data_IF_633724680609
#
_entry.id   IF_633724680609
#
_cell.length_a   1.000
_cell.length_b   1.000
_cell.length_c   1.000
_cell.angle_alpha   90.00
_cell.angle_beta   90.00
_cell.angle_gamma   90.00
#
_symmetry.space_group_name_H-M   'P 1'
#
loop_
_entity.id
_entity.type
_entity.pdbx_description
1 polymer ?
2 non-polymer ?
3 water ?
#
# COMPACT_ATOMS: atom_id res chain seq x y z
N UNK A 1 -24.36 -11.90 7.75
CA UNK A 1 -25.19 -11.81 6.51
C UNK A 1 -25.14 -10.41 5.93
N UNK A 2 -24.81 -10.31 4.65
CA UNK A 2 -24.71 -9.01 3.98
C UNK A 2 -25.81 -8.86 2.94
N UNK A 3 -26.23 -7.60 2.69
CA UNK A 3 -27.28 -7.40 1.68
C UNK A 3 -26.77 -7.83 0.31
N UNK A 4 -27.68 -8.28 -0.55
CA UNK A 4 -27.31 -8.73 -1.88
C UNK A 4 -26.82 -7.58 -2.77
N UNK A 5 -27.36 -6.39 -2.54
CA UNK A 5 -26.98 -5.20 -3.32
C UNK A 5 -26.90 -3.98 -2.42
N UNK A 6 -26.01 -3.06 -2.78
CA UNK A 6 -25.81 -1.81 -2.05
C UNK A 6 -25.49 -0.68 -3.02
N UNK A 7 -26.04 0.50 -2.77
CA UNK A 7 -25.78 1.67 -3.62
C UNK A 7 -25.80 2.88 -2.71
N UNK A 8 -24.61 3.36 -2.34
CA UNK A 8 -24.51 4.51 -1.45
C UNK A 8 -25.11 5.80 -1.99
N UNK A 9 -25.41 5.84 -3.29
CA UNK A 9 -26.01 7.05 -3.85
C UNK A 9 -27.44 7.16 -3.31
N UNK A 10 -28.06 6.03 -3.02
CA UNK A 10 -29.43 6.01 -2.47
C UNK A 10 -29.45 6.57 -1.05
N UNK A 11 -28.30 6.54 -0.40
CA UNK A 11 -28.20 6.99 0.98
C UNK A 11 -27.69 8.42 1.09
N UNK A 12 -27.59 9.09 -0.07
CA UNK A 12 -27.15 10.47 -0.11
C UNK A 12 -25.72 10.73 0.32
N UNK A 13 -24.85 9.74 0.15
CA UNK A 13 -23.45 9.86 0.55
C UNK A 13 -22.47 9.97 -0.60
N UNK A 14 -22.97 10.24 -1.80
CA UNK A 14 -22.10 10.36 -2.98
C UNK A 14 -22.35 11.66 -3.72
N UNK A 15 -21.29 12.43 -3.94
CA UNK A 15 -21.41 13.71 -4.62
C UNK A 15 -21.44 13.55 -6.14
N UNK A 16 -21.61 14.68 -6.83
CA UNK A 16 -21.64 14.73 -8.27
C UNK A 16 -20.33 14.18 -8.83
N UNK A 17 -20.41 13.55 -10.01
CA UNK A 17 -19.21 13.01 -10.65
C UNK A 17 -18.32 14.18 -11.06
N UNK A 18 -17.02 14.03 -10.84
CA UNK A 18 -16.07 15.09 -11.18
C UNK A 18 -15.33 14.76 -12.47
N UNK A 19 -14.70 15.78 -13.04
CA UNK A 19 -13.96 15.67 -14.29
C UNK A 19 -12.50 16.10 -14.07
N UNK A 20 -11.59 15.13 -13.99
CA UNK A 20 -10.19 15.44 -13.73
C UNK A 20 -9.45 16.09 -14.91
N UNK A 21 -10.01 15.96 -16.11
CA UNK A 21 -9.36 16.56 -17.26
C UNK A 21 -8.02 15.90 -17.56
N UNK A 22 -7.06 16.69 -18.02
CA UNK A 22 -5.74 16.19 -18.38
C UNK A 22 -4.80 16.00 -17.22
N UNK A 23 -5.28 16.24 -16.01
CA UNK A 23 -4.47 16.10 -14.81
C UNK A 23 -4.71 14.72 -14.19
N UNK A 24 -3.64 13.98 -13.93
CA UNK A 24 -3.75 12.64 -13.36
C UNK A 24 -4.03 12.67 -11.87
N UNK A 25 -5.19 13.19 -11.51
CA UNK A 25 -5.58 13.31 -10.10
C UNK A 25 -6.62 12.30 -9.66
N UNK A 26 -6.72 11.17 -10.36
CA UNK A 26 -7.70 10.15 -10.01
C UNK A 26 -7.61 9.76 -8.54
N UNK A 27 -6.39 9.67 -8.04
CA UNK A 27 -6.14 9.29 -6.65
C UNK A 27 -6.74 10.30 -5.67
N UNK A 28 -6.65 11.58 -6.02
CA UNK A 28 -7.18 12.63 -5.17
C UNK A 28 -8.71 12.56 -5.16
N UNK A 29 -9.31 12.33 -6.33
CA UNK A 29 -10.77 12.24 -6.39
C UNK A 29 -11.26 11.01 -5.66
N UNK A 30 -10.51 9.92 -5.76
CA UNK A 30 -10.88 8.68 -5.07
C UNK A 30 -10.90 8.93 -3.57
N UNK A 31 -9.84 9.57 -3.06
CA UNK A 31 -9.72 9.85 -1.64
C UNK A 31 -10.82 10.79 -1.11
N UNK A 32 -11.06 11.90 -1.81
CA UNK A 32 -12.09 12.82 -1.33
C UNK A 32 -13.46 12.16 -1.41
N UNK A 33 -13.68 11.34 -2.43
CA UNK A 33 -14.95 10.66 -2.56
C UNK A 33 -15.24 9.76 -1.37
N UNK A 34 -14.23 9.03 -0.93
CA UNK A 34 -14.40 8.15 0.22
C UNK A 34 -14.69 8.95 1.48
N UNK A 35 -13.97 10.06 1.66
CA UNK A 35 -14.15 10.88 2.84
C UNK A 35 -15.48 11.63 2.82
N UNK A 36 -15.94 12.01 1.63
CA UNK A 36 -17.21 12.71 1.51
C UNK A 36 -18.34 11.91 2.11
N UNK A 37 -18.31 10.60 1.91
CA UNK A 37 -19.34 9.73 2.46
C UNK A 37 -19.27 9.70 3.98
N UNK A 38 -18.06 9.60 4.53
CA UNK A 38 -17.89 9.58 5.97
C UNK A 38 -18.35 10.89 6.60
N UNK A 39 -18.09 12.00 5.89
CA UNK A 39 -18.50 13.32 6.38
C UNK A 39 -20.02 13.38 6.43
N UNK A 40 -20.68 12.83 5.41
CA UNK A 40 -22.14 12.81 5.36
C UNK A 40 -22.69 11.98 6.51
N UNK A 41 -22.11 10.81 6.75
CA UNK A 41 -22.56 9.93 7.82
C UNK A 41 -22.36 10.54 9.21
N UNK A 42 -21.34 11.39 9.34
CA UNK A 42 -21.04 12.01 10.61
C UNK A 42 -21.79 13.32 10.89
N UNK A 43 -21.90 14.17 9.88
CA UNK A 43 -22.55 15.47 10.06
C UNK A 43 -23.92 15.63 9.41
N UNK A 44 -24.25 14.75 8.47
CA UNK A 44 -25.53 14.85 7.80
C UNK A 44 -25.48 15.75 6.59
N UNK A 45 -24.30 16.28 6.29
CA UNK A 45 -24.13 17.16 5.14
C UNK A 45 -23.29 16.51 4.06
N UNK A 46 -23.74 16.64 2.81
CA UNK A 46 -23.01 16.11 1.67
C UNK A 46 -22.24 17.27 1.06
N UNK A 47 -20.92 17.21 1.13
CA UNK A 47 -20.08 18.30 0.63
C UNK A 47 -18.91 17.79 -0.22
N UNK A 48 -18.76 18.32 -1.43
CA UNK A 48 -17.64 17.92 -2.26
C UNK A 48 -16.39 18.49 -1.64
N UNK A 49 -15.38 17.64 -1.44
CA UNK A 49 -14.14 18.06 -0.83
C UNK A 49 -13.09 18.40 -1.89
N UNK A 50 -12.12 19.21 -1.51
CA UNK A 50 -11.10 19.68 -2.45
C UNK A 50 -10.04 18.70 -2.95
N UNK A 51 -10.25 18.18 -4.15
CA UNK A 51 -9.27 17.28 -4.75
C UNK A 51 -8.01 18.10 -5.04
N UNK A 52 -8.20 19.38 -5.38
CA UNK A 52 -7.07 20.24 -5.70
C UNK A 52 -6.17 20.38 -4.47
N UNK A 53 -6.79 20.49 -3.29
CA UNK A 53 -6.09 20.61 -2.02
C UNK A 53 -5.10 19.44 -1.90
N UNK A 54 -5.53 18.25 -2.32
CA UNK A 54 -4.65 17.09 -2.24
C UNK A 54 -3.55 17.16 -3.28
N UNK A 55 -3.91 17.50 -4.51
CA UNK A 55 -2.93 17.61 -5.60
C UNK A 55 -1.82 18.59 -5.24
N UNK A 56 -2.20 19.74 -4.69
CA UNK A 56 -1.24 20.79 -4.34
C UNK A 56 -0.48 20.61 -3.04
N UNK A 57 -1.10 19.96 -2.06
CA UNK A 57 -0.49 19.83 -0.73
C UNK A 57 0.00 18.46 -0.28
N UNK A 58 -0.67 17.39 -0.72
CA UNK A 58 -0.23 16.04 -0.36
C UNK A 58 0.74 15.69 -1.48
N UNK A 59 1.94 16.27 -1.38
CA UNK A 59 2.95 16.09 -2.41
C UNK A 59 4.14 15.20 -2.08
N UNK A 60 5.35 15.69 -2.31
CA UNK A 60 6.57 14.91 -2.07
C UNK A 60 6.65 14.16 -0.74
N UNK A 61 6.31 14.84 0.35
CA UNK A 61 6.36 14.22 1.66
C UNK A 61 5.43 13.02 1.77
N UNK A 62 4.47 12.94 0.85
CA UNK A 62 3.53 11.83 0.83
C UNK A 62 3.72 10.90 -0.35
N UNK A 63 4.85 11.02 -1.03
CA UNK A 63 5.15 10.17 -2.17
C UNK A 63 4.24 10.38 -3.36
N UNK A 64 3.54 11.51 -3.40
CA UNK A 64 2.65 11.79 -4.51
C UNK A 64 3.26 12.77 -5.49
N UNK A 65 2.75 12.76 -6.72
CA UNK A 65 3.27 13.63 -7.77
C UNK A 65 2.20 14.47 -8.46
N UNK A 66 1.23 14.93 -7.68
CA UNK A 66 0.15 15.75 -8.23
C UNK A 66 -0.53 15.22 -9.48
N UNK A 67 -0.47 15.99 -10.55
CA UNK A 67 -1.10 15.58 -11.81
C UNK A 67 -0.44 14.39 -12.47
N UNK A 68 0.62 13.87 -11.85
CA UNK A 68 1.31 12.71 -12.38
C UNK A 68 1.07 11.46 -11.53
N UNK A 69 0.09 11.51 -10.64
CA UNK A 69 -0.22 10.36 -9.83
C UNK A 69 0.00 10.47 -8.33
N UNK A 70 -0.63 9.56 -7.59
CA UNK A 70 -0.49 9.55 -6.14
C UNK A 70 -1.22 8.39 -5.50
N UNK A 71 -1.11 8.28 -4.18
CA UNK A 71 -1.76 7.21 -3.43
C UNK A 71 -2.95 7.73 -2.65
N UNK A 72 -4.04 6.97 -2.61
CA UNK A 72 -5.21 7.38 -1.84
C UNK A 72 -4.86 7.28 -0.35
N UNK A 73 -4.11 6.26 0.03
CA UNK A 73 -3.75 6.09 1.44
C UNK A 73 -2.91 7.25 1.99
N UNK A 74 -1.89 7.67 1.25
CA UNK A 74 -1.05 8.76 1.72
C UNK A 74 -1.82 10.08 1.68
N UNK A 75 -2.84 10.14 0.82
CA UNK A 75 -3.68 11.33 0.74
C UNK A 75 -4.45 11.39 2.07
N UNK A 76 -4.99 10.25 2.50
CA UNK A 76 -5.73 10.24 3.77
C UNK A 76 -4.81 10.67 4.90
N UNK A 77 -3.58 10.16 4.91
CA UNK A 77 -2.65 10.52 5.97
C UNK A 77 -2.35 12.01 5.96
N UNK A 78 -2.26 12.60 4.78
CA UNK A 78 -2.02 14.04 4.70
C UNK A 78 -3.15 14.78 5.40
N UNK A 79 -4.38 14.36 5.15
CA UNK A 79 -5.53 15.01 5.77
C UNK A 79 -5.45 14.88 7.29
N UNK A 80 -5.01 13.72 7.77
CA UNK A 80 -4.86 13.48 9.20
C UNK A 80 -3.77 14.39 9.78
N UNK A 81 -2.59 14.35 9.18
CA UNK A 81 -1.46 15.16 9.64
C UNK A 81 -1.77 16.66 9.59
N UNK A 82 -2.44 17.07 8.52
CA UNK A 82 -2.78 18.47 8.28
C UNK A 82 -3.94 18.95 9.15
N UNK A 83 -4.64 18.00 9.76
CA UNK A 83 -5.78 18.29 10.61
C UNK A 83 -6.93 18.91 9.83
N UNK A 84 -7.06 18.51 8.57
CA UNK A 84 -8.15 19.02 7.76
C UNK A 84 -7.91 19.06 6.27
N UNK A 85 -9.02 19.24 5.54
CA UNK A 85 -8.99 19.37 4.09
C UNK A 85 -10.08 20.40 3.78
N UNK A 86 -9.81 21.29 2.83
CA UNK A 86 -10.77 22.33 2.48
C UNK A 86 -11.90 21.81 1.59
N UNK A 87 -12.97 22.60 1.50
CA UNK A 87 -14.10 22.22 0.67
C UNK A 87 -13.69 22.47 -0.78
N UNK A 88 -14.36 21.80 -1.71
CA UNK A 88 -14.07 21.98 -3.13
C UNK A 88 -14.47 23.41 -3.51
N UNK A 89 -15.55 23.91 -2.93
CA UNK A 89 -16.03 25.25 -3.22
C UNK A 89 -15.02 26.33 -2.88
N UNK A 90 -14.30 26.15 -1.77
CA UNK A 90 -13.31 27.12 -1.33
C UNK A 90 -11.95 26.94 -1.97
N UNK A 91 -11.69 25.74 -2.48
CA UNK A 91 -10.41 25.41 -3.09
C UNK A 91 -10.76 24.58 -4.33
N UNK A 92 -11.27 25.24 -5.39
CA UNK A 92 -11.68 24.62 -6.65
C UNK A 92 -10.60 23.88 -7.43
N UNK A 93 -11.06 22.90 -8.23
CA UNK A 93 -10.17 22.08 -9.05
C UNK A 93 -9.79 22.78 -10.35
N UNK A 94 -8.48 22.88 -10.60
CA UNK A 94 -7.97 23.54 -11.80
C UNK A 94 -7.25 22.61 -12.77
N UNK A 95 -7.23 21.32 -12.48
CA UNK A 95 -6.57 20.34 -13.35
C UNK A 95 -5.12 20.67 -13.68
N UNK A 96 -4.37 21.09 -12.67
CA UNK A 96 -2.96 21.42 -12.85
C UNK A 96 -2.31 21.50 -11.48
N UNK A 97 -0.99 21.36 -11.44
CA UNK A 97 -0.26 21.42 -10.20
C UNK A 97 -0.12 22.88 -9.76
N UNK A 98 -0.40 23.15 -8.49
CA UNK A 98 -0.31 24.50 -7.95
C UNK A 98 0.41 24.47 -6.60
N UNK A 99 0.85 25.64 -6.16
CA UNK A 99 1.51 25.72 -4.86
C UNK A 99 0.40 25.45 -3.85
N UNK A 100 0.74 24.76 -2.77
CA UNK A 100 -0.24 24.46 -1.75
C UNK A 100 -0.88 25.72 -1.19
N UNK A 101 -2.21 25.78 -1.23
CA UNK A 101 -2.94 26.94 -0.74
C UNK A 101 -3.95 26.59 0.35
N UNK A 102 -3.69 25.51 1.07
CA UNK A 102 -4.58 25.10 2.14
C UNK A 102 -4.71 26.21 3.19
N UNK A 103 -5.91 26.37 3.73
CA UNK A 103 -6.16 27.33 4.78
C UNK A 103 -7.21 26.70 5.68
N UNK A 104 -6.90 26.63 6.98
CA UNK A 104 -7.83 26.03 7.93
C UNK A 104 -9.17 26.76 8.00
N UNK A 105 -9.21 28.01 7.58
CA UNK A 105 -10.47 28.74 7.63
C UNK A 105 -11.48 28.19 6.61
N UNK A 106 -11.00 27.34 5.71
CA UNK A 106 -11.85 26.74 4.70
C UNK A 106 -12.02 25.24 4.92
N UNK A 107 -11.63 24.77 6.10
CA UNK A 107 -11.73 23.35 6.43
C UNK A 107 -13.18 22.85 6.36
N UNK A 108 -13.38 21.73 5.66
CA UNK A 108 -14.71 21.14 5.52
C UNK A 108 -14.78 19.74 6.13
N UNK A 109 -13.62 19.14 6.38
CA UNK A 109 -13.59 17.80 6.95
C UNK A 109 -12.25 17.48 7.59
N UNK A 110 -12.26 16.47 8.45
CA UNK A 110 -11.06 15.98 9.12
C UNK A 110 -11.05 14.47 8.94
N UNK A 111 -9.93 13.84 9.28
CA UNK A 111 -9.78 12.40 9.17
C UNK A 111 -8.97 11.96 10.38
N UNK A 112 -9.38 10.87 11.02
CA UNK A 112 -8.68 10.39 12.20
C UNK A 112 -7.80 9.18 11.90
N UNK A 113 -8.15 8.44 10.85
CA UNK A 113 -7.41 7.24 10.48
C UNK A 113 -7.95 6.68 9.19
N UNK A 114 -7.25 5.70 8.63
CA UNK A 114 -7.70 5.03 7.42
C UNK A 114 -7.36 3.56 7.58
N UNK A 115 -8.06 2.72 6.82
CA UNK A 115 -7.85 1.29 6.90
C UNK A 115 -7.62 0.71 5.51
N UNK A 116 -6.61 -0.15 5.39
CA UNK A 116 -6.33 -0.79 4.11
C UNK A 116 -6.79 -2.23 4.26
N UNK A 117 -7.63 -2.67 3.34
CA UNK A 117 -8.16 -4.02 3.37
C UNK A 117 -7.14 -5.02 2.86
N UNK A 118 -7.27 -6.29 3.28
CA UNK A 118 -6.34 -7.33 2.85
C UNK A 118 -6.38 -7.50 1.35
N UNK A 119 -5.20 -7.75 0.76
CA UNK A 119 -5.07 -7.89 -0.68
C UNK A 119 -5.95 -8.94 -1.37
N UNK A 120 -6.66 -8.48 -2.40
CA UNK A 120 -7.50 -9.35 -3.21
C UNK A 120 -8.70 -10.06 -2.63
N UNK A 121 -9.12 -9.71 -1.42
CA UNK A 121 -10.26 -10.37 -0.80
C UNK A 121 -11.54 -9.62 -1.10
N UNK A 122 -12.28 -10.07 -2.12
CA UNK A 122 -13.52 -9.42 -2.50
C UNK A 122 -14.64 -9.57 -1.48
N UNK A 123 -14.57 -10.62 -0.66
CA UNK A 123 -15.58 -10.82 0.37
C UNK A 123 -15.41 -9.77 1.46
N UNK A 124 -14.16 -9.44 1.76
CA UNK A 124 -13.86 -8.43 2.78
C UNK A 124 -14.25 -7.05 2.22
N UNK A 125 -14.06 -6.86 0.93
CA UNK A 125 -14.41 -5.58 0.31
C UNK A 125 -15.93 -5.41 0.35
N UNK A 126 -16.66 -6.48 0.06
CA UNK A 126 -18.11 -6.44 0.08
C UNK A 126 -18.59 -6.04 1.47
N UNK A 127 -17.97 -6.61 2.49
CA UNK A 127 -18.35 -6.31 3.87
C UNK A 127 -18.09 -4.85 4.23
N UNK A 128 -16.99 -4.30 3.74
CA UNK A 128 -16.65 -2.91 4.02
C UNK A 128 -17.63 -1.97 3.31
N UNK A 129 -17.93 -2.26 2.05
CA UNK A 129 -18.86 -1.42 1.29
C UNK A 129 -20.24 -1.45 1.92
N UNK A 130 -20.64 -2.60 2.44
CA UNK A 130 -21.95 -2.74 3.05
C UNK A 130 -22.05 -2.06 4.41
N UNK A 131 -21.04 -2.26 5.25
CA UNK A 131 -21.06 -1.73 6.61
C UNK A 131 -20.31 -0.44 6.94
N UNK A 132 -19.29 -0.11 6.16
CA UNK A 132 -18.50 1.09 6.42
C UNK A 132 -18.82 2.26 5.50
N UNK A 133 -18.87 1.99 4.20
CA UNK A 133 -19.16 3.02 3.22
C UNK A 133 -18.35 2.85 1.96
N UNK A 134 -18.36 3.84 1.05
CA UNK A 134 -17.59 3.74 -0.20
C UNK A 134 -16.11 3.50 0.10
N UNK A 135 -15.47 2.66 -0.70
CA UNK A 135 -14.08 2.31 -0.51
C UNK A 135 -13.22 2.71 -1.70
N UNK A 136 -12.08 3.34 -1.43
CA UNK A 136 -11.16 3.75 -2.47
C UNK A 136 -10.41 2.51 -2.96
N UNK A 137 -10.32 2.35 -4.27
CA UNK A 137 -9.62 1.20 -4.85
C UNK A 137 -8.86 1.60 -6.10
N UNK A 138 -7.93 0.74 -6.50
CA UNK A 138 -7.19 0.96 -7.72
C UNK A 138 -7.60 -0.15 -8.68
N UNK A 139 -7.64 0.15 -9.97
CA UNK A 139 -8.00 -0.85 -10.97
C UNK A 139 -7.07 -0.76 -12.17
N UNK A 140 -7.01 -1.85 -12.93
CA UNK A 140 -6.20 -1.89 -14.14
C UNK A 140 -7.08 -1.28 -15.23
N UNK A 141 -6.78 -0.04 -15.60
CA UNK A 141 -7.55 0.66 -16.64
C UNK A 141 -6.68 0.90 -17.86
N UNK A 142 -5.72 0.00 -18.09
CA UNK A 142 -4.80 0.13 -19.21
C UNK A 142 -5.29 -0.52 -20.51
N UNK A 143 -6.57 -0.89 -20.57
CA UNK A 143 -7.09 -1.54 -21.78
C UNK A 143 -8.12 -0.67 -22.47
N UNK A 144 -8.11 -0.66 -23.81
CA UNK A 144 -9.04 0.11 -24.62
C UNK A 144 -10.49 -0.05 -24.19
N UNK A 145 -10.86 -1.27 -23.85
CA UNK A 145 -12.22 -1.58 -23.43
C UNK A 145 -12.68 -0.71 -22.28
N UNK A 146 -11.76 -0.33 -21.40
CA UNK A 146 -12.13 0.52 -20.26
C UNK A 146 -12.52 1.91 -20.74
N UNK A 147 -11.72 2.46 -21.64
CA UNK A 147 -11.98 3.78 -22.20
C UNK A 147 -13.24 3.79 -23.06
N UNK A 148 -13.52 2.66 -23.70
CA UNK A 148 -14.67 2.54 -24.58
C UNK A 148 -15.93 1.99 -23.90
N UNK A 149 -15.84 1.72 -22.61
CA UNK A 149 -16.98 1.20 -21.86
C UNK A 149 -18.18 2.14 -21.89
N UNK A 150 -19.37 1.61 -22.12
CA UNK A 150 -20.58 2.42 -22.16
C UNK A 150 -21.66 1.97 -21.17
N UNK A 151 -21.84 0.66 -21.02
CA UNK A 151 -22.87 0.15 -20.12
C UNK A 151 -22.75 -1.34 -19.84
N UNK A 152 -23.45 -1.79 -18.79
CA UNK A 152 -23.45 -3.20 -18.43
C UNK A 152 -22.30 -3.55 -17.51
N UNK A 153 -22.07 -4.84 -17.30
CA UNK A 153 -20.99 -5.30 -16.45
C UNK A 153 -19.73 -5.44 -17.27
N UNK A 154 -18.71 -4.67 -16.88
CA UNK A 154 -17.42 -4.65 -17.55
C UNK A 154 -16.55 -5.85 -17.22
N UNK A 155 -16.08 -6.54 -18.25
CA UNK A 155 -15.20 -7.68 -18.09
C UNK A 155 -14.18 -7.61 -19.23
N UNK A 156 -12.91 -7.67 -18.88
CA UNK A 156 -11.83 -7.60 -19.86
C UNK A 156 -10.90 -8.81 -19.69
N UNK A 157 -10.90 -9.72 -20.67
CA UNK A 157 -10.05 -10.91 -20.62
C UNK A 157 -8.57 -10.62 -20.37
N UNK A 158 -8.10 -9.48 -20.85
CA UNK A 158 -6.70 -9.09 -20.69
C UNK A 158 -6.38 -8.33 -19.41
N UNK A 159 -7.38 -8.11 -18.55
CA UNK A 159 -7.12 -7.40 -17.31
C UNK A 159 -6.15 -8.14 -16.41
N UNK A 160 -5.41 -7.37 -15.63
CA UNK A 160 -4.42 -7.92 -14.70
C UNK A 160 -4.66 -7.35 -13.32
N UNK A 161 -3.86 -7.78 -12.36
CA UNK A 161 -4.00 -7.26 -11.00
C UNK A 161 -3.01 -6.12 -10.77
N UNK A 162 -2.36 -5.67 -11.83
CA UNK A 162 -1.43 -4.55 -11.76
C UNK A 162 -2.34 -3.33 -11.93
N UNK A 163 -2.69 -2.66 -10.84
CA UNK A 163 -3.59 -1.51 -10.89
C UNK A 163 -2.90 -0.17 -11.08
N UNK A 164 -3.52 0.72 -11.84
CA UNK A 164 -2.93 2.02 -12.11
C UNK A 164 -3.90 3.20 -12.05
N UNK A 165 -5.18 2.91 -11.84
CA UNK A 165 -6.19 3.96 -11.82
C UNK A 165 -7.04 3.97 -10.54
N UNK A 166 -7.02 5.09 -9.83
CA UNK A 166 -7.76 5.21 -8.59
C UNK A 166 -9.21 5.61 -8.79
N UNK A 167 -10.11 4.81 -8.23
CA UNK A 167 -11.55 5.06 -8.34
C UNK A 167 -12.24 4.81 -7.00
N UNK A 168 -13.56 4.87 -6.99
CA UNK A 168 -14.31 4.67 -5.76
C UNK A 168 -15.45 3.66 -5.88
N UNK A 169 -15.43 2.64 -5.04
CA UNK A 169 -16.51 1.65 -5.06
C UNK A 169 -17.62 2.21 -4.17
N UNK A 170 -18.78 2.51 -4.77
CA UNK A 170 -19.90 3.06 -4.02
C UNK A 170 -21.06 2.07 -3.87
N UNK A 171 -20.82 0.83 -4.26
CA UNK A 171 -21.86 -0.17 -4.16
C UNK A 171 -21.53 -1.47 -4.88
N UNK A 172 -22.50 -2.38 -4.90
CA UNK A 172 -22.34 -3.65 -5.58
C UNK A 172 -23.73 -4.23 -5.84
N UNK A 173 -23.80 -5.20 -6.74
CA UNK A 173 -25.08 -5.81 -7.05
C UNK A 173 -24.92 -6.83 -8.13
N UNK A 174 -25.97 -7.07 -8.90
CA UNK A 174 -25.91 -8.05 -9.97
C UNK A 174 -26.85 -7.66 -11.11
N UNK A 175 -26.42 -7.89 -12.34
CA UNK A 175 -27.22 -7.56 -13.50
C UNK A 175 -27.43 -8.89 -14.27
N UNK A 176 -28.64 -9.43 -14.18
CA UNK A 176 -29.00 -10.66 -14.88
C UNK A 176 -28.08 -11.85 -14.58
N UNK A 177 -27.70 -12.01 -13.30
CA UNK A 177 -26.83 -13.10 -12.90
C UNK A 177 -25.37 -12.73 -12.91
N UNK A 178 -25.06 -11.53 -13.40
CA UNK A 178 -23.68 -11.07 -13.46
C UNK A 178 -23.39 -10.09 -12.32
N UNK A 179 -22.60 -10.53 -11.35
CA UNK A 179 -22.24 -9.72 -10.20
C UNK A 179 -21.28 -8.59 -10.56
N UNK A 180 -21.44 -7.45 -9.89
CA UNK A 180 -20.59 -6.31 -10.19
C UNK A 180 -20.33 -5.39 -9.00
N UNK A 181 -19.34 -4.54 -9.18
CA UNK A 181 -18.97 -3.52 -8.21
C UNK A 181 -19.41 -2.22 -8.88
N UNK A 182 -20.09 -1.35 -8.14
CA UNK A 182 -20.52 -0.06 -8.70
C UNK A 182 -19.38 0.92 -8.45
N UNK A 183 -18.75 1.37 -9.52
CA UNK A 183 -17.60 2.26 -9.40
C UNK A 183 -17.80 3.68 -9.92
N UNK A 184 -17.42 4.65 -9.09
CA UNK A 184 -17.51 6.06 -9.45
C UNK A 184 -16.12 6.43 -9.99
N UNK A 185 -16.07 6.94 -11.21
CA UNK A 185 -14.81 7.34 -11.83
C UNK A 185 -14.73 8.87 -11.76
N UNK A 186 -13.62 9.44 -12.22
CA UNK A 186 -13.47 10.89 -12.19
C UNK A 186 -13.14 11.43 -13.58
N UNK A 187 -13.78 10.85 -14.59
CA UNK A 187 -13.59 11.25 -15.98
C UNK A 187 -14.81 11.98 -16.55
N UNK A 188 -15.61 12.60 -15.69
CA UNK A 188 -16.79 13.30 -16.17
C UNK A 188 -18.02 12.42 -16.38
N UNK A 189 -19.13 13.03 -16.82
CA UNK A 189 -20.39 12.32 -17.02
C UNK A 189 -20.55 11.62 -18.36
N UNK A 190 -19.59 11.83 -19.25
CA UNK A 190 -19.67 11.18 -20.54
C UNK A 190 -19.01 9.85 -20.50
N UNK A 191 -18.39 9.54 -19.37
CA UNK A 191 -17.73 8.26 -19.29
C UNK A 191 -18.71 7.21 -18.77
N UNK A 192 -18.70 6.05 -19.43
CA UNK A 192 -19.54 4.95 -19.03
C UNK A 192 -20.99 5.30 -18.75
N UNK A 193 -21.51 4.78 -17.65
CA UNK A 193 -22.89 5.04 -17.27
C UNK A 193 -22.98 6.35 -16.49
N UNK A 194 -22.90 7.44 -17.24
CA UNK A 194 -22.97 8.79 -16.69
C UNK A 194 -21.97 9.02 -15.56
N UNK A 195 -20.73 8.58 -15.78
CA UNK A 195 -19.68 8.78 -14.80
C UNK A 195 -19.31 7.54 -14.00
N UNK A 196 -20.13 6.50 -14.11
CA UNK A 196 -19.91 5.25 -13.38
C UNK A 196 -19.63 4.06 -14.28
N UNK A 197 -19.09 3.01 -13.68
CA UNK A 197 -18.81 1.77 -14.40
C UNK A 197 -19.05 0.62 -13.45
N UNK A 198 -19.78 -0.39 -13.93
CA UNK A 198 -20.05 -1.58 -13.12
C UNK A 198 -19.02 -2.61 -13.57
N UNK A 199 -18.13 -2.98 -12.65
CA UNK A 199 -17.07 -3.93 -12.96
C UNK A 199 -17.30 -5.31 -12.37
N UNK A 200 -16.90 -6.33 -13.13
CA UNK A 200 -17.07 -7.73 -12.72
C UNK A 200 -16.67 -7.98 -11.28
N UNK A 201 -17.57 -8.61 -10.54
CA UNK A 201 -17.34 -8.93 -9.13
C UNK A 201 -17.30 -10.44 -8.93
N UNK A 202 -16.43 -10.87 -8.01
CA UNK A 202 -16.24 -12.28 -7.70
C UNK A 202 -15.80 -13.06 -8.93
N UNK A 203 -14.94 -12.43 -9.72
CA UNK A 203 -14.38 -13.03 -10.92
C UNK A 203 -12.86 -13.04 -10.79
N UNK A 204 -12.38 -13.51 -9.66
CA UNK A 204 -10.94 -13.59 -9.42
C UNK A 204 -10.22 -12.26 -9.31
N UNK A 205 -10.78 -11.34 -8.54
CA UNK A 205 -10.18 -10.02 -8.36
C UNK A 205 -9.92 -9.41 -9.73
N UNK A 206 -10.98 -9.34 -10.53
CA UNK A 206 -10.87 -8.82 -11.89
C UNK A 206 -10.37 -7.39 -11.95
N UNK A 207 -9.34 -7.19 -12.76
CA UNK A 207 -8.70 -5.89 -12.94
C UNK A 207 -8.13 -5.36 -11.63
N UNK A 208 -7.91 -6.27 -10.67
CA UNK A 208 -7.35 -5.90 -9.38
C UNK A 208 -8.19 -4.96 -8.53
N UNK A 209 -9.50 -4.97 -8.74
CA UNK A 209 -10.35 -4.07 -7.99
C UNK A 209 -10.24 -4.22 -6.47
N UNK A 210 -9.95 -5.42 -5.99
CA UNK A 210 -9.81 -5.65 -4.55
C UNK A 210 -8.33 -5.72 -4.13
N UNK A 211 -7.43 -5.33 -5.02
CA UNK A 211 -6.01 -5.37 -4.72
C UNK A 211 -5.58 -4.41 -3.62
N UNK A 212 -5.93 -3.13 -3.77
CA UNK A 212 -5.55 -2.13 -2.77
C UNK A 212 -6.70 -1.23 -2.35
N UNK A 213 -7.65 -1.77 -1.57
CA UNK A 213 -8.80 -0.99 -1.11
C UNK A 213 -8.51 -0.32 0.22
N UNK A 214 -9.05 0.88 0.40
CA UNK A 214 -8.86 1.60 1.66
C UNK A 214 -10.00 2.58 1.89
N UNK A 215 -10.29 2.85 3.16
CA UNK A 215 -11.33 3.80 3.49
C UNK A 215 -10.95 4.57 4.75
N UNK A 216 -11.32 5.86 4.80
CA UNK A 216 -11.01 6.71 5.94
C UNK A 216 -12.16 6.77 6.93
N UNK A 217 -11.86 7.27 8.12
CA UNK A 217 -12.88 7.43 9.13
C UNK A 217 -12.66 8.79 9.77
N UNK A 218 -13.75 9.36 10.29
CA UNK A 218 -13.69 10.66 10.93
C UNK A 218 -13.89 10.49 12.42
N UNK B 2 8.13 2.77 25.67
CA UNK B 2 8.89 1.88 24.75
C UNK B 2 10.38 1.88 25.08
N UNK B 3 11.10 0.81 24.73
CA UNK B 3 12.54 0.72 24.99
C UNK B 3 13.25 1.79 24.18
N UNK B 4 14.32 2.37 24.73
CA UNK B 4 15.06 3.40 24.02
C UNK B 4 15.76 2.81 22.79
N UNK B 5 16.09 1.53 22.86
CA UNK B 5 16.74 0.87 21.73
C UNK B 5 16.31 -0.59 21.63
N UNK B 6 16.30 -1.10 20.40
CA UNK B 6 15.91 -2.48 20.12
C UNK B 6 16.81 -3.06 19.04
N UNK B 7 17.13 -4.33 19.15
CA UNK B 7 17.96 -5.03 18.16
C UNK B 7 17.52 -6.48 18.18
N UNK B 8 16.66 -6.85 17.23
CA UNK B 8 16.15 -8.21 17.18
C UNK B 8 17.20 -9.28 16.90
N UNK B 9 18.39 -8.87 16.50
CA UNK B 9 19.46 -9.84 16.25
C UNK B 9 19.86 -10.43 17.60
N UNK B 10 19.74 -9.63 18.65
CA UNK B 10 20.10 -10.07 20.00
C UNK B 10 19.14 -11.12 20.53
N UNK B 11 17.94 -11.17 19.96
CA UNK B 11 16.94 -12.15 20.37
C UNK B 11 16.97 -13.37 19.44
N UNK B 12 17.96 -13.40 18.56
CA UNK B 12 18.08 -14.52 17.63
C UNK B 12 16.90 -14.63 16.69
N UNK B 13 16.31 -13.50 16.33
CA UNK B 13 15.16 -13.47 15.43
C UNK B 13 15.48 -13.02 14.01
N UNK B 14 16.78 -12.87 13.70
CA UNK B 14 17.19 -12.44 12.37
C UNK B 14 18.18 -13.40 11.74
N UNK B 15 17.86 -13.87 10.53
CA UNK B 15 18.72 -14.81 9.81
C UNK B 15 19.89 -14.09 9.15
N UNK B 16 20.82 -14.86 8.60
CA UNK B 16 21.98 -14.28 7.92
C UNK B 16 21.54 -13.38 6.77
N UNK B 17 22.35 -12.36 6.49
CA UNK B 17 22.06 -11.44 5.40
C UNK B 17 22.17 -12.19 4.07
N UNK B 18 21.23 -11.94 3.17
CA UNK B 18 21.18 -12.60 1.88
C UNK B 18 21.69 -11.68 0.77
N UNK B 19 21.99 -12.26 -0.38
CA UNK B 19 22.50 -11.54 -1.54
C UNK B 19 21.55 -11.78 -2.73
N UNK B 20 20.78 -10.76 -3.09
CA UNK B 20 19.81 -10.91 -4.18
C UNK B 20 20.42 -10.96 -5.59
N UNK B 21 21.65 -10.48 -5.72
CA UNK B 21 22.29 -10.49 -7.03
C UNK B 21 21.61 -9.55 -8.00
N UNK B 22 21.59 -9.92 -9.28
CA UNK B 22 20.97 -9.08 -10.30
C UNK B 22 19.47 -9.28 -10.48
N UNK B 23 18.83 -9.87 -9.48
CA UNK B 23 17.39 -10.09 -9.52
C UNK B 23 16.74 -9.12 -8.53
N UNK B 24 15.77 -8.36 -9.01
CA UNK B 24 15.10 -7.38 -8.15
C UNK B 24 14.11 -8.02 -7.19
N UNK B 25 14.62 -8.85 -6.29
CA UNK B 25 13.80 -9.58 -5.33
C UNK B 25 13.84 -9.00 -3.92
N UNK B 26 14.20 -7.73 -3.80
CA UNK B 26 14.27 -7.11 -2.48
C UNK B 26 12.98 -7.29 -1.71
N UNK B 27 11.85 -7.15 -2.40
CA UNK B 27 10.54 -7.29 -1.78
C UNK B 27 10.36 -8.67 -1.16
N UNK B 28 10.86 -9.70 -1.85
CA UNK B 28 10.75 -11.07 -1.38
C UNK B 28 11.61 -11.28 -0.14
N UNK B 29 12.83 -10.74 -0.15
CA UNK B 29 13.71 -10.88 1.00
C UNK B 29 13.17 -10.12 2.20
N UNK B 30 12.59 -8.95 1.94
CA UNK B 30 12.02 -8.13 3.02
C UNK B 30 10.89 -8.91 3.69
N UNK B 31 10.01 -9.47 2.87
CA UNK B 31 8.87 -10.23 3.37
C UNK B 31 9.30 -11.47 4.16
N UNK B 32 10.20 -12.29 3.62
CA UNK B 32 10.60 -13.48 4.35
C UNK B 32 11.31 -13.12 5.66
N UNK B 33 12.09 -12.03 5.63
CA UNK B 33 12.80 -11.62 6.83
C UNK B 33 11.84 -11.29 7.96
N UNK B 34 10.75 -10.60 7.64
CA UNK B 34 9.77 -10.25 8.65
C UNK B 34 9.10 -11.51 9.19
N UNK B 35 8.77 -12.44 8.30
CA UNK B 35 8.12 -13.67 8.73
C UNK B 35 9.07 -14.57 9.53
N UNK B 36 10.36 -14.55 9.20
CA UNK B 36 11.34 -15.37 9.89
C UNK B 36 11.36 -15.04 11.39
N UNK B 37 11.24 -13.75 11.71
CA UNK B 37 11.25 -13.33 13.10
C UNK B 37 10.01 -13.87 13.82
N UNK B 38 8.85 -13.76 13.17
CA UNK B 38 7.62 -14.24 13.76
C UNK B 38 7.68 -15.74 13.99
N UNK B 39 8.28 -16.46 13.04
CA UNK B 39 8.41 -17.91 13.16
C UNK B 39 9.25 -18.25 14.39
N UNK B 40 10.33 -17.49 14.59
CA UNK B 40 11.20 -17.71 15.74
C UNK B 40 10.43 -17.46 17.04
N UNK B 41 9.69 -16.36 17.07
CA UNK B 41 8.92 -16.01 18.25
C UNK B 41 7.86 -17.06 18.59
N UNK B 42 7.26 -17.64 17.56
CA UNK B 42 6.21 -18.63 17.75
C UNK B 42 6.69 -20.06 18.02
N UNK B 43 7.73 -20.49 17.31
CA UNK B 43 8.23 -21.85 17.46
C UNK B 43 9.57 -21.99 18.16
N UNK B 44 10.29 -20.88 18.33
CA UNK B 44 11.58 -20.93 18.97
C UNK B 44 12.68 -21.32 18.01
N UNK B 45 12.34 -21.54 16.75
CA UNK B 45 13.31 -21.93 15.73
C UNK B 45 13.58 -20.84 14.71
N UNK B 46 14.86 -20.56 14.46
CA UNK B 46 15.24 -19.56 13.47
C UNK B 46 15.53 -20.29 12.17
N UNK B 47 14.70 -20.05 11.16
CA UNK B 47 14.82 -20.71 9.86
C UNK B 47 14.69 -19.73 8.71
N UNK B 48 15.64 -19.75 7.78
CA UNK B 48 15.55 -18.85 6.62
C UNK B 48 14.45 -19.37 5.71
N UNK B 49 13.59 -18.46 5.26
CA UNK B 49 12.48 -18.84 4.39
C UNK B 49 12.80 -18.55 2.92
N UNK B 50 12.07 -19.22 2.02
CA UNK B 50 12.34 -19.10 0.60
C UNK B 50 11.88 -17.85 -0.15
N UNK B 51 12.84 -16.96 -0.44
CA UNK B 51 12.54 -15.77 -1.20
C UNK B 51 12.22 -16.20 -2.62
N UNK B 52 12.87 -17.28 -3.08
CA UNK B 52 12.64 -17.77 -4.43
C UNK B 52 11.18 -18.22 -4.58
N UNK B 53 10.64 -18.83 -3.53
CA UNK B 53 9.25 -19.29 -3.49
C UNK B 53 8.34 -18.10 -3.83
N UNK B 54 8.62 -16.95 -3.25
CA UNK B 54 7.82 -15.75 -3.51
C UNK B 54 8.03 -15.25 -4.94
N UNK B 55 9.28 -15.23 -5.39
CA UNK B 55 9.59 -14.78 -6.74
C UNK B 55 8.87 -15.59 -7.81
N UNK B 56 8.87 -16.91 -7.65
CA UNK B 56 8.24 -17.80 -8.62
C UNK B 56 6.73 -17.99 -8.50
N UNK B 57 6.20 -17.83 -7.29
CA UNK B 57 4.78 -18.07 -7.04
C UNK B 57 3.86 -16.89 -6.70
N UNK B 58 4.39 -15.89 -6.02
CA UNK B 58 3.59 -14.71 -5.69
C UNK B 58 3.80 -13.79 -6.89
N UNK B 59 3.17 -14.14 -8.00
CA UNK B 59 3.34 -13.43 -9.24
C UNK B 59 2.21 -12.50 -9.69
N UNK B 60 1.76 -12.66 -10.92
CA UNK B 60 0.71 -11.79 -11.47
C UNK B 60 -0.53 -11.61 -10.63
N UNK B 61 -1.04 -12.70 -10.06
CA UNK B 61 -2.24 -12.61 -9.25
C UNK B 61 -2.03 -11.73 -8.04
N UNK B 62 -0.77 -11.47 -7.70
CA UNK B 62 -0.45 -10.62 -6.55
C UNK B 62 0.15 -9.29 -6.94
N UNK B 63 0.08 -8.97 -8.22
CA UNK B 63 0.61 -7.70 -8.71
C UNK B 63 2.13 -7.61 -8.66
N UNK B 64 2.79 -8.76 -8.54
CA UNK B 64 4.25 -8.78 -8.49
C UNK B 64 4.86 -9.20 -9.80
N UNK B 65 6.14 -8.86 -9.96
CA UNK B 65 6.88 -9.15 -11.19
C UNK B 65 8.20 -9.88 -11.00
N UNK B 66 8.27 -10.73 -9.98
CA UNK B 66 9.48 -11.49 -9.73
C UNK B 66 10.76 -10.67 -9.65
N UNK B 67 11.71 -10.97 -10.52
CA UNK B 67 12.98 -10.24 -10.53
C UNK B 67 12.85 -8.80 -11.00
N UNK B 68 11.63 -8.38 -11.30
CA UNK B 68 11.41 -7.01 -11.73
C UNK B 68 10.60 -6.20 -10.73
N UNK B 69 10.56 -6.68 -9.49
CA UNK B 69 9.85 -5.97 -8.44
C UNK B 69 8.58 -6.59 -7.89
N UNK B 70 8.20 -6.16 -6.69
CA UNK B 70 7.01 -6.69 -6.07
C UNK B 70 6.65 -5.96 -4.79
N UNK B 71 5.57 -6.39 -4.15
CA UNK B 71 5.10 -5.79 -2.90
C UNK B 71 5.28 -6.75 -1.74
N UNK B 72 5.69 -6.24 -0.59
CA UNK B 72 5.84 -7.09 0.58
C UNK B 72 4.46 -7.51 1.10
N UNK B 73 3.49 -6.61 1.05
CA UNK B 73 2.14 -6.93 1.53
C UNK B 73 1.46 -8.03 0.72
N UNK B 74 1.56 -7.96 -0.60
CA UNK B 74 0.91 -8.97 -1.43
C UNK B 74 1.67 -10.29 -1.30
N UNK B 75 2.96 -10.20 -0.98
CA UNK B 75 3.74 -11.41 -0.78
C UNK B 75 3.16 -12.10 0.46
N UNK B 76 2.87 -11.32 1.50
CA UNK B 76 2.31 -11.89 2.73
C UNK B 76 0.96 -12.54 2.42
N UNK B 77 0.14 -11.86 1.61
CA UNK B 77 -1.17 -12.42 1.28
C UNK B 77 -1.03 -13.73 0.53
N UNK B 78 -0.02 -13.84 -0.33
CA UNK B 78 0.20 -15.08 -1.06
C UNK B 78 0.47 -16.21 -0.06
N UNK B 79 1.31 -15.94 0.94
CA UNK B 79 1.61 -16.95 1.94
C UNK B 79 0.33 -17.38 2.66
N UNK B 80 -0.54 -16.42 2.94
CA UNK B 80 -1.80 -16.72 3.61
C UNK B 80 -2.67 -17.59 2.70
N UNK B 81 -2.85 -17.14 1.46
CA UNK B 81 -3.67 -17.85 0.47
C UNK B 81 -3.13 -19.24 0.16
N UNK B 82 -1.81 -19.34 0.06
CA UNK B 82 -1.14 -20.59 -0.27
C UNK B 82 -1.07 -21.54 0.92
N UNK B 83 -1.34 -21.00 2.11
CA UNK B 83 -1.31 -21.76 3.35
C UNK B 83 0.10 -22.20 3.73
N UNK B 84 1.09 -21.43 3.30
CA UNK B 84 2.47 -21.76 3.65
C UNK B 84 3.53 -21.22 2.71
N UNK B 85 4.79 -21.34 3.14
CA UNK B 85 5.94 -20.92 2.36
C UNK B 85 7.04 -21.92 2.69
N UNK B 86 7.82 -22.31 1.69
CA UNK B 86 8.89 -23.28 1.90
C UNK B 86 10.14 -22.65 2.52
N UNK B 87 11.01 -23.50 3.04
CA UNK B 87 12.25 -23.04 3.64
C UNK B 87 13.22 -22.67 2.51
N UNK B 88 14.21 -21.85 2.83
CA UNK B 88 15.21 -21.44 1.85
C UNK B 88 16.02 -22.68 1.42
N UNK B 89 16.33 -23.55 2.37
CA UNK B 89 17.10 -24.76 2.06
C UNK B 89 16.40 -25.68 1.05
N UNK B 90 15.08 -25.78 1.14
CA UNK B 90 14.31 -26.65 0.26
C UNK B 90 13.99 -26.02 -1.10
N UNK B 91 13.95 -24.69 -1.14
CA UNK B 91 13.61 -23.96 -2.35
C UNK B 91 14.63 -22.82 -2.45
N UNK B 92 15.87 -23.14 -2.81
CA UNK B 92 17.01 -22.22 -2.95
C UNK B 92 16.86 -21.05 -3.91
N UNK B 93 17.53 -19.95 -3.55
CA UNK B 93 17.49 -18.72 -4.34
C UNK B 93 18.45 -18.79 -5.52
N UNK B 94 17.92 -18.58 -6.72
CA UNK B 94 18.71 -18.65 -7.94
C UNK B 94 18.80 -17.32 -8.70
N UNK B 95 18.22 -16.27 -8.11
CA UNK B 95 18.26 -14.93 -8.70
C UNK B 95 17.74 -14.87 -10.13
N UNK B 96 16.65 -15.58 -10.39
CA UNK B 96 16.01 -15.62 -11.72
C UNK B 96 14.55 -15.97 -11.57
N UNK B 97 13.78 -15.69 -12.62
CA UNK B 97 12.36 -16.03 -12.62
C UNK B 97 12.25 -17.50 -13.03
N UNK B 98 11.59 -18.28 -12.19
CA UNK B 98 11.39 -19.71 -12.44
C UNK B 98 9.92 -20.09 -12.34
N UNK B 99 9.59 -21.31 -12.75
CA UNK B 99 8.21 -21.78 -12.66
C UNK B 99 7.97 -22.02 -11.17
N UNK B 100 6.74 -21.83 -10.72
CA UNK B 100 6.42 -22.03 -9.30
C UNK B 100 6.60 -23.49 -8.92
N UNK B 101 7.42 -23.72 -7.92
CA UNK B 101 7.74 -25.07 -7.46
C UNK B 101 7.41 -25.35 -6.00
N UNK B 102 6.45 -24.60 -5.47
CA UNK B 102 6.05 -24.79 -4.08
C UNK B 102 5.57 -26.22 -3.82
N UNK B 103 6.00 -26.75 -2.68
CA UNK B 103 5.61 -28.09 -2.25
C UNK B 103 5.36 -28.01 -0.75
N UNK B 104 4.16 -28.40 -0.32
CA UNK B 104 3.83 -28.34 1.10
C UNK B 104 4.71 -29.21 2.00
N UNK B 105 5.34 -30.23 1.45
CA UNK B 105 6.18 -31.10 2.27
C UNK B 105 7.44 -30.37 2.73
N UNK B 106 7.70 -29.20 2.15
CA UNK B 106 8.86 -28.40 2.51
C UNK B 106 8.45 -27.10 3.20
N UNK B 107 7.18 -27.01 3.59
CA UNK B 107 6.66 -25.83 4.26
C UNK B 107 7.40 -25.60 5.59
N UNK B 108 7.86 -24.38 5.82
CA UNK B 108 8.57 -24.06 7.06
C UNK B 108 7.86 -22.96 7.86
N UNK B 109 6.86 -22.33 7.25
CA UNK B 109 6.12 -21.29 7.95
C UNK B 109 4.77 -21.02 7.32
N UNK B 110 3.89 -20.39 8.09
CA UNK B 110 2.56 -20.01 7.64
C UNK B 110 2.33 -18.56 8.05
N UNK B 111 1.25 -17.97 7.55
CA UNK B 111 0.91 -16.59 7.88
C UNK B 111 -0.61 -16.51 7.98
N UNK B 112 -1.12 -15.84 9.01
CA UNK B 112 -2.56 -15.73 9.18
C UNK B 112 -3.07 -14.36 8.77
N UNK B 113 -2.17 -13.36 8.79
CA UNK B 113 -2.55 -12.01 8.41
C UNK B 113 -1.33 -11.08 8.45
N UNK B 114 -1.53 -9.87 7.95
CA UNK B 114 -0.47 -8.88 7.97
C UNK B 114 -1.09 -7.53 8.30
N UNK B 115 -0.25 -6.62 8.77
CA UNK B 115 -0.71 -5.29 9.15
C UNK B 115 0.13 -4.23 8.47
N UNK B 116 -0.53 -3.22 7.92
CA UNK B 116 0.15 -2.12 7.27
C UNK B 116 0.03 -0.92 8.21
N UNK B 117 1.18 -0.32 8.53
CA UNK B 117 1.20 0.83 9.43
C UNK B 117 0.83 2.13 8.75
N UNK B 118 0.36 3.12 9.52
CA UNK B 118 -0.01 4.42 8.95
C UNK B 118 1.20 5.11 8.32
N UNK B 119 0.97 5.72 7.16
CA UNK B 119 2.01 6.41 6.41
C UNK B 119 2.85 7.44 7.16
N UNK B 120 4.17 7.24 7.11
CA UNK B 120 5.13 8.15 7.71
C UNK B 120 5.21 8.35 9.21
N UNK B 121 4.47 7.57 9.98
CA UNK B 121 4.49 7.73 11.43
C UNK B 121 5.62 6.93 12.05
N UNK B 122 6.74 7.60 12.32
CA UNK B 122 7.90 6.93 12.89
C UNK B 122 7.69 6.46 14.32
N UNK B 123 6.76 7.10 15.02
CA UNK B 123 6.46 6.73 16.40
C UNK B 123 5.71 5.40 16.40
N UNK B 124 4.81 5.23 15.44
CA UNK B 124 4.04 3.99 15.32
C UNK B 124 4.97 2.87 14.89
N UNK B 125 5.89 3.17 13.99
CA UNK B 125 6.85 2.18 13.51
C UNK B 125 7.72 1.72 14.69
N UNK B 126 8.13 2.67 15.52
CA UNK B 126 8.97 2.35 16.69
C UNK B 126 8.20 1.38 17.60
N UNK B 127 6.93 1.67 17.83
CA UNK B 127 6.10 0.84 18.67
C UNK B 127 5.99 -0.58 18.10
N UNK B 128 5.82 -0.69 16.79
CA UNK B 128 5.71 -1.99 16.14
C UNK B 128 7.00 -2.79 16.24
N UNK B 129 8.13 -2.14 15.99
CA UNK B 129 9.42 -2.80 16.07
C UNK B 129 9.66 -3.32 17.49
N UNK B 130 9.29 -2.52 18.48
CA UNK B 130 9.48 -2.91 19.88
C UNK B 130 8.53 -4.00 20.36
N UNK B 131 7.24 -3.88 20.00
CA UNK B 131 6.24 -4.85 20.46
C UNK B 131 5.86 -6.01 19.57
N UNK B 132 6.08 -5.90 18.26
CA UNK B 132 5.70 -6.96 17.34
C UNK B 132 6.89 -7.72 16.77
N UNK B 133 7.87 -6.97 16.29
CA UNK B 133 9.06 -7.57 15.72
C UNK B 133 9.55 -6.79 14.51
N UNK B 134 10.49 -7.33 13.74
CA UNK B 134 11.01 -6.65 12.55
C UNK B 134 9.87 -6.27 11.61
N UNK B 135 10.00 -5.10 10.99
CA UNK B 135 8.96 -4.60 10.09
C UNK B 135 9.49 -4.38 8.68
N UNK B 136 8.76 -4.89 7.68
CA UNK B 136 9.15 -4.71 6.29
C UNK B 136 8.86 -3.26 5.90
N UNK B 137 9.81 -2.63 5.22
CA UNK B 137 9.64 -1.24 4.78
C UNK B 137 10.27 -1.00 3.43
N UNK B 138 9.92 0.14 2.84
CA UNK B 138 10.50 0.53 1.57
C UNK B 138 11.27 1.80 1.82
N UNK B 139 12.43 1.95 1.17
CA UNK B 139 13.23 3.17 1.33
C UNK B 139 13.70 3.66 -0.01
N UNK B 140 14.06 4.94 -0.06
CA UNK B 140 14.60 5.54 -1.27
C UNK B 140 16.09 5.22 -1.25
N UNK B 141 16.51 4.21 -2.01
CA UNK B 141 17.91 3.82 -2.06
C UNK B 141 18.55 4.13 -3.41
N UNK B 142 18.01 5.14 -4.11
CA UNK B 142 18.50 5.51 -5.44
C UNK B 142 19.75 6.38 -5.44
N UNK B 143 20.03 7.04 -4.32
CA UNK B 143 21.17 7.95 -4.27
C UNK B 143 22.53 7.28 -4.13
N UNK B 144 23.51 7.77 -4.90
CA UNK B 144 24.87 7.22 -4.88
C UNK B 144 25.44 6.97 -3.48
N UNK B 145 25.12 7.86 -2.54
CA UNK B 145 25.61 7.71 -1.18
C UNK B 145 25.12 6.43 -0.49
N UNK B 146 23.94 5.96 -0.87
CA UNK B 146 23.40 4.74 -0.25
C UNK B 146 24.29 3.53 -0.53
N UNK B 147 24.70 3.37 -1.78
CA UNK B 147 25.54 2.26 -2.18
C UNK B 147 26.92 2.26 -1.51
N UNK B 148 27.37 3.46 -1.14
CA UNK B 148 28.67 3.63 -0.53
C UNK B 148 28.71 3.68 1.00
N UNK B 149 27.54 3.56 1.62
CA UNK B 149 27.47 3.59 3.08
C UNK B 149 28.38 2.55 3.72
N UNK B 150 29.15 2.96 4.72
CA UNK B 150 30.04 2.05 5.40
C UNK B 150 29.82 2.03 6.91
N UNK B 151 29.50 3.18 7.51
CA UNK B 151 29.28 3.23 8.95
C UNK B 151 28.57 4.50 9.42
N UNK B 152 28.29 4.58 10.71
CA UNK B 152 27.62 5.74 11.26
C UNK B 152 26.13 5.72 10.97
N UNK B 153 25.50 6.89 11.03
CA UNK B 153 24.06 6.99 10.75
C UNK B 153 23.88 7.70 9.41
N UNK B 154 23.26 6.99 8.47
CA UNK B 154 23.03 7.49 7.13
C UNK B 154 22.01 8.63 7.06
N UNK B 155 22.46 9.75 6.53
CA UNK B 155 21.60 10.92 6.34
C UNK B 155 21.98 11.52 4.99
N UNK B 156 21.02 11.56 4.08
CA UNK B 156 21.23 12.08 2.74
C UNK B 156 20.23 13.19 2.43
N UNK B 157 20.72 14.44 2.34
CA UNK B 157 19.85 15.59 2.05
C UNK B 157 19.00 15.41 0.79
N UNK B 158 19.52 14.67 -0.19
CA UNK B 158 18.82 14.46 -1.43
C UNK B 158 17.76 13.35 -1.38
N UNK B 159 17.66 12.66 -0.25
CA UNK B 159 16.66 11.60 -0.15
C UNK B 159 15.26 12.13 -0.29
N UNK B 160 14.36 11.26 -0.72
CA UNK B 160 12.96 11.62 -0.92
C UNK B 160 12.10 10.58 -0.26
N UNK B 161 10.79 10.78 -0.34
CA UNK B 161 9.84 9.82 0.22
C UNK B 161 9.28 8.94 -0.89
N UNK B 162 9.95 8.93 -2.03
CA UNK B 162 9.56 8.08 -3.14
C UNK B 162 10.40 6.83 -2.97
N UNK B 163 9.85 5.82 -2.30
CA UNK B 163 10.58 4.59 -2.02
C UNK B 163 10.60 3.61 -3.19
N UNK B 164 11.74 2.93 -3.35
CA UNK B 164 11.92 1.99 -4.45
C UNK B 164 12.57 0.69 -4.03
N UNK B 165 13.08 0.63 -2.80
CA UNK B 165 13.79 -0.56 -2.33
C UNK B 165 13.23 -1.14 -1.04
N UNK B 166 12.87 -2.42 -1.09
CA UNK B 166 12.32 -3.10 0.08
C UNK B 166 13.39 -3.68 0.98
N UNK B 167 13.30 -3.34 2.27
CA UNK B 167 14.27 -3.81 3.26
C UNK B 167 13.55 -4.17 4.56
N UNK B 168 14.31 -4.47 5.61
CA UNK B 168 13.72 -4.85 6.88
C UNK B 168 14.30 -4.10 8.07
N UNK B 169 13.42 -3.48 8.86
CA UNK B 169 13.84 -2.76 10.04
C UNK B 169 13.87 -3.80 11.18
N UNK B 170 15.06 -4.07 11.70
CA UNK B 170 15.20 -5.05 12.77
C UNK B 170 15.53 -4.43 14.13
N UNK B 171 15.52 -3.11 14.18
CA UNK B 171 15.82 -2.42 15.43
C UNK B 171 15.91 -0.92 15.27
N UNK B 172 16.28 -0.25 16.36
CA UNK B 172 16.43 1.20 16.37
C UNK B 172 17.22 1.58 17.62
N UNK B 173 17.74 2.80 17.64
CA UNK B 173 18.50 3.25 18.79
C UNK B 173 19.15 4.59 18.51
N UNK B 174 20.25 4.86 19.20
CA UNK B 174 20.97 6.10 19.01
C UNK B 174 22.46 5.84 19.01
N UNK B 175 23.16 6.52 18.11
CA UNK B 175 24.60 6.39 17.99
C UNK B 175 25.23 7.77 17.94
N UNK B 176 26.01 8.09 18.96
CA UNK B 176 26.70 9.37 19.03
C UNK B 176 25.78 10.58 18.83
N UNK B 177 24.61 10.52 19.45
CA UNK B 177 23.68 11.62 19.36
C UNK B 177 22.71 11.60 18.19
N UNK B 178 22.82 10.58 17.34
CA UNK B 178 21.95 10.46 16.18
C UNK B 178 21.03 9.24 16.28
N UNK B 179 19.72 9.48 16.27
CA UNK B 179 18.76 8.40 16.34
C UNK B 179 18.76 7.71 14.98
N UNK B 180 18.61 6.39 14.99
CA UNK B 180 18.62 5.62 13.76
C UNK B 180 17.69 4.42 13.77
N UNK B 181 17.47 3.88 12.58
CA UNK B 181 16.68 2.67 12.38
C UNK B 181 17.73 1.66 11.92
N UNK B 182 17.71 0.46 12.48
CA UNK B 182 18.66 -0.57 12.08
C UNK B 182 18.02 -1.34 10.93
N UNK B 183 18.59 -1.21 9.74
CA UNK B 183 18.02 -1.84 8.54
C UNK B 183 18.83 -2.98 7.95
N UNK B 184 18.17 -4.11 7.72
CA UNK B 184 18.78 -5.28 7.11
C UNK B 184 18.52 -5.19 5.61
N UNK B 185 19.59 -5.15 4.81
CA UNK B 185 19.48 -5.05 3.36
C UNK B 185 19.67 -6.45 2.78
N UNK B 186 19.56 -6.58 1.47
CA UNK B 186 19.73 -7.89 0.83
C UNK B 186 20.74 -7.82 -0.32
N UNK B 187 21.83 -7.09 -0.09
CA UNK B 187 22.89 -6.96 -1.08
C UNK B 187 24.15 -7.63 -0.55
N UNK B 188 23.97 -8.66 0.27
CA UNK B 188 25.11 -9.37 0.80
C UNK B 188 25.75 -8.71 2.00
N UNK B 189 26.65 -9.46 2.61
CA UNK B 189 27.34 -8.96 3.77
C UNK B 189 28.38 -7.86 3.41
N UNK B 190 28.71 -7.74 2.12
CA UNK B 190 29.67 -6.71 1.67
C UNK B 190 29.09 -5.30 1.82
N UNK B 191 27.77 -5.20 1.69
CA UNK B 191 27.11 -3.90 1.80
C UNK B 191 27.10 -3.34 3.22
N UNK B 192 27.36 -2.04 3.33
CA UNK B 192 27.35 -1.37 4.63
C UNK B 192 28.10 -2.10 5.73
N UNK B 193 27.45 -2.21 6.89
CA UNK B 193 28.05 -2.90 8.03
C UNK B 193 27.55 -4.32 8.12
N UNK B 194 28.27 -5.23 7.48
CA UNK B 194 27.92 -6.65 7.47
C UNK B 194 26.51 -6.85 6.91
N UNK B 195 26.14 -6.02 5.93
CA UNK B 195 24.83 -6.14 5.32
C UNK B 195 23.77 -5.21 5.87
N UNK B 196 24.09 -4.49 6.93
CA UNK B 196 23.14 -3.56 7.55
C UNK B 196 23.52 -2.11 7.34
N UNK B 197 22.52 -1.24 7.53
CA UNK B 197 22.72 0.19 7.42
C UNK B 197 21.86 0.89 8.47
N UNK B 198 22.46 1.84 9.18
CA UNK B 198 21.72 2.58 10.19
C UNK B 198 21.23 3.84 9.50
N UNK B 199 19.91 3.99 9.41
CA UNK B 199 19.31 5.13 8.73
C UNK B 199 18.68 6.12 9.71
N UNK B 200 18.82 7.41 9.40
CA UNK B 200 18.30 8.47 10.24
C UNK B 200 16.86 8.26 10.68
N UNK B 201 16.63 8.38 11.98
CA UNK B 201 15.32 8.20 12.59
C UNK B 201 14.82 9.53 13.18
N UNK B 202 13.53 9.77 13.06
CA UNK B 202 12.89 10.98 13.54
C UNK B 202 13.48 12.23 12.87
N UNK B 203 13.77 12.08 11.58
CA UNK B 203 14.31 13.17 10.77
C UNK B 203 13.37 13.39 9.58
N UNK B 204 12.08 13.55 9.90
CA UNK B 204 11.09 13.78 8.86
C UNK B 204 10.89 12.66 7.88
N UNK B 205 10.76 11.44 8.39
CA UNK B 205 10.55 10.26 7.56
C UNK B 205 11.63 10.22 6.48
N UNK B 206 12.88 10.27 6.94
CA UNK B 206 14.03 10.27 6.03
C UNK B 206 14.07 9.09 5.08
N UNK B 207 14.20 9.40 3.79
CA UNK B 207 14.25 8.40 2.72
C UNK B 207 12.98 7.56 2.70
N UNK B 208 11.90 8.08 3.29
CA UNK B 208 10.62 7.39 3.31
C UNK B 208 10.60 6.08 4.08
N UNK B 209 11.51 5.90 5.02
CA UNK B 209 11.57 4.66 5.78
C UNK B 209 10.25 4.25 6.47
N UNK B 210 9.45 5.22 6.90
CA UNK B 210 8.19 4.89 7.57
C UNK B 210 6.99 5.05 6.64
N UNK B 211 7.25 5.23 5.35
CA UNK B 211 6.18 5.41 4.37
C UNK B 211 5.25 4.21 4.22
N UNK B 212 5.81 3.05 3.95
CA UNK B 212 5.00 1.85 3.77
C UNK B 212 5.47 0.65 4.58
N UNK B 213 5.29 0.70 5.92
CA UNK B 213 5.70 -0.39 6.80
C UNK B 213 4.61 -1.45 6.93
N UNK B 214 5.03 -2.71 7.05
CA UNK B 214 4.08 -3.80 7.23
C UNK B 214 4.75 -4.99 7.90
N UNK B 215 3.98 -5.76 8.65
CA UNK B 215 4.52 -6.95 9.30
C UNK B 215 3.46 -8.05 9.33
N UNK B 216 3.91 -9.30 9.20
CA UNK B 216 3.02 -10.47 9.20
C UNK B 216 2.92 -11.08 10.59
N UNK B 217 1.92 -11.94 10.78
CA UNK B 217 1.73 -12.63 12.04
C UNK B 217 1.37 -14.06 11.72
N UNK B 218 1.64 -14.97 12.66
CA UNK B 218 1.35 -16.38 12.47
C UNK B 218 0.25 -16.81 13.44
X LIG C 1 3.09 8.41 -8.09
X LIG C 1 1.43 6.74 -7.45
X LIG C 1 1.11 6.51 -8.84
X LIG C 1 1.82 7.27 -9.84
X LIG C 1 2.80 8.22 -9.46
X LIG C 1 2.42 7.68 -7.09
X LIG C 1 0.04 5.51 -9.26
X LIG C 1 4.01 9.31 -7.70
X LIG C 1 -1.19 5.75 -8.48
X LIG C 1 0.52 4.04 -9.08
X LIG C 1 -2.45 5.75 -9.24
X LIG C 1 -2.67 7.14 -9.89
X LIG C 1 -3.68 5.38 -8.41
X LIG C 1 -3.85 3.67 -7.97
X LIG C 1 -2.75 3.44 -6.62
X LIG C 1 -3.13 6.99 -11.19
X LIG C 1 -2.46 8.19 -9.30
X LIG C 1 -2.34 1.98 -6.44
X LIG C 1 -1.61 1.67 -5.15
X LIG C 1 -0.74 0.47 -5.49
X LIG C 1 -0.51 0.62 -6.96
X LIG C 1 -1.44 1.48 -7.45
X LIG C 1 0.37 0.06 -7.60
X LIG C 1 -3.52 7.99 -12.21
X LIG C 1 -2.40 9.04 -12.47
X LIG C 1 -3.01 8.22 -13.60
X LIG C 1 -3.35 2.86 -9.09
X LIG C 1 -5.19 3.48 -7.46
X LIG C 1 0.66 3.69 -7.77
X LIG C 1 1.72 3.82 -9.68
X LIG C 1 -0.37 3.17 -9.64
X LIG C 1 -5.39 9.60 -12.62
X LIG C 1 -4.90 8.59 -11.99
X LIG D 1 5.85 -4.42 -9.25
X LIG D 1 6.07 -3.25 -7.12
X LIG D 1 7.37 -2.76 -7.50
X LIG D 1 7.89 -3.13 -8.79
X LIG D 1 7.13 -3.95 -9.66
X LIG D 1 5.32 -4.07 -8.00
X LIG D 1 8.22 -1.88 -6.57
X LIG D 1 5.14 -5.18 -10.06
X LIG D 1 8.35 -2.52 -5.23
X LIG D 1 7.61 -0.44 -6.45
X LIG D 1 9.69 -2.45 -4.62
X LIG D 1 10.64 -3.47 -5.30
X LIG D 1 9.70 -2.67 -3.11
X LIG D 1 9.15 -1.27 -2.13
X LIG D 1 7.38 -1.35 -2.21
X LIG D 1 11.93 -2.94 -5.45
X LIG D 1 10.27 -4.59 -5.65
X LIG D 1 6.69 -0.03 -1.91
X LIG D 1 5.18 -0.07 -1.72
X LIG D 1 4.69 1.29 -2.19
X LIG D 1 5.76 1.73 -3.14
X LIG D 1 6.87 0.96 -2.94
X LIG D 1 5.67 2.63 -3.96
X LIG D 1 13.17 -3.53 -6.03
X LIG D 1 12.95 -3.96 -7.51
X LIG D 1 14.06 -3.02 -7.10
X LIG D 1 9.57 -0.05 -2.79
X LIG D 1 9.51 -1.53 -0.75
X LIG D 1 6.39 -0.43 -5.85
X LIG D 1 7.47 0.14 -7.66
X LIG D 1 8.42 0.38 -5.71
X LIG D 1 14.90 -5.24 -5.47
X LIG D 1 13.81 -4.62 -5.20
#
# INVERSE_FOLDING_TARGET
ILPDSVDWREKGCVTEVKYQGSCGACWAFSAVGALEAQLKLKTGKLVSLSAQNLVDCSTEKYGNKGCNGGFMTTAFQYIIDNKGIDSDASYPYKAMDQKCQYDSKYRAATCSKYTELPYGREDVLKEAVANKGPVSVGVDARHPSFFLYRSGVYYEPSCTQNVNHGVLVVGYGDLNGKEYWLVKNSWGHNFGEEGYIRMARNKGNHCGIASFPSYPEIGHHHHHH
ILPDSVDWREKGCVTEVKYQGSCGACWAFSAVGALEAQLKLKTGKLVSLSAQNLVDCSTEKYGNKGCNGGFMTTAFQYIIDNKGIDSDASYPYKAMDQKCQYDSKYRAATCSKYTELPYGREDVLKEAVANKGPVSVGVDARHPSFFLYRSGVYYEPSCTQNVNHGVLVVGYGDLNGKEYWLVKNSWGHNFGEEGYIRMARNKGNHCGIASFPSYPEIGHHHHHH
CRJ C2 C4 C5 C6 C1 C3 C8 F7 N9 C10 C11 C12 C13 S14 C15 N16 O17 C18 C19 C20 C21 N22 O23 C24 C25 C26 O27 O28 F29 F30 F31 N33 C32
CRJ C2 C4 C5 C6 C1 C3 C8 F7 N9 C10 C11 C12 C13 S14 C15 N16 O17 C18 C19 C20 C21 N22 O23 C24 C25 C26 O27 O28 F29 F30 F31 N33 C32
#
